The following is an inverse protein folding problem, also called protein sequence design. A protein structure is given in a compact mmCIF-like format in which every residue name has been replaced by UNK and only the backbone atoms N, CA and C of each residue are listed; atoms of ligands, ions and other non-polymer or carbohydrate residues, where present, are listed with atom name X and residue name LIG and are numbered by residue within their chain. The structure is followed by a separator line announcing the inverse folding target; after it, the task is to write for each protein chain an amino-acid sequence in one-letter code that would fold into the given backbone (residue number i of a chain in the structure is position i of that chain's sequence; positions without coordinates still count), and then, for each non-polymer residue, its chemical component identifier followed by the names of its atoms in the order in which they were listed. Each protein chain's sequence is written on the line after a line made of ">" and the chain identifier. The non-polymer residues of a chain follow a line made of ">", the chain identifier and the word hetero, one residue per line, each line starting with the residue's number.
data_IF_194782550147
#
_entry.id   IF_194782550147
#
_cell.length_a   1.000
_cell.length_b   1.000
_cell.length_c   1.000
_cell.angle_alpha   90.00
_cell.angle_beta   90.00
_cell.angle_gamma   90.00
#
_symmetry.space_group_name_H-M   'P 1'
#
loop_
_entity.id
_entity.type
_entity.pdbx_description
1 polymer ?
#
# COMPACT_ATOMS: atom_id res chain seq x y z
N UNK A 1 -13.18 -26.20 37.17
CA UNK A 1 -12.86 -24.57 36.38
C UNK A 1 -11.33 -24.48 35.50
N UNK A 2 -11.40 -25.63 34.30
CA UNK A 2 -10.67 -26.31 33.96
C UNK A 2 -10.64 -26.42 32.46
N UNK A 3 -12.17 -26.07 31.53
CA UNK A 3 -12.25 -26.21 30.80
C UNK A 3 -12.87 -24.77 29.97
N UNK A 4 -13.01 -24.18 30.82
CA UNK A 4 -13.16 -22.10 29.96
C UNK A 4 -12.03 -21.51 29.84
N UNK A 5 -10.53 -22.08 29.95
CA UNK A 5 -9.54 -20.75 29.52
C UNK A 5 -9.24 -21.37 27.90
N UNK A 6 -9.84 -22.71 27.86
CA UNK A 6 -9.33 -23.78 26.55
C UNK A 6 -9.70 -22.72 25.38
N UNK A 7 -11.45 -22.29 25.65
CA UNK A 7 -12.68 -21.82 24.54
C UNK A 7 -11.75 -20.79 24.13
N UNK A 8 -11.77 -20.14 25.20
CA UNK A 8 -10.96 -18.32 24.91
C UNK A 8 -9.60 -17.74 24.23
N UNK A 9 -8.53 -19.06 23.96
CA UNK A 9 -7.43 -19.26 23.39
C UNK A 9 -7.94 -19.74 21.88
N UNK A 10 -8.96 -20.29 21.64
CA UNK A 10 -9.44 -20.52 20.34
C UNK A 10 -10.02 -19.32 19.17
N UNK A 11 -10.38 -18.23 19.93
CA UNK A 11 -11.18 -17.25 19.38
C UNK A 11 -9.62 -16.47 18.53
N UNK A 12 -8.31 -16.20 19.25
CA UNK A 12 -7.21 -15.29 18.83
C UNK A 12 -6.63 -15.24 17.17
N UNK A 13 -6.95 -16.66 16.97
CA UNK A 13 -5.90 -17.51 15.82
C UNK A 13 -6.54 -17.08 14.04
N UNK A 14 -7.43 -16.16 13.82
CA UNK A 14 -7.64 -15.45 12.30
C UNK A 14 -7.25 -14.50 12.79
N UNK A 15 -5.61 -14.27 12.82
CA UNK A 15 -4.72 -14.00 12.30
C UNK A 15 -4.32 -13.57 10.86
N UNK A 16 -5.97 -13.08 10.05
CA UNK A 16 -5.79 -13.02 9.05
C UNK A 16 -4.46 -12.13 7.93
N UNK A 17 -3.22 -12.73 7.47
CA UNK A 17 -1.99 -12.25 7.14
C UNK A 17 -2.59 -11.31 6.16
N UNK A 18 -2.19 -10.09 6.63
CA UNK A 18 -2.53 -9.22 5.73
C UNK A 18 -0.86 -9.09 5.09
N UNK A 19 -0.92 -8.93 3.87
CA UNK A 19 0.43 -9.13 3.30
C UNK A 19 1.05 -7.17 3.59
N UNK A 20 -0.32 -6.66 2.86
CA UNK A 20 -0.16 -5.20 3.06
C UNK A 20 -1.49 -4.25 3.89
N UNK A 21 -1.40 -3.16 4.22
CA UNK A 21 -1.98 -2.63 4.75
C UNK A 21 -2.16 -0.61 3.52
N UNK A 22 -2.88 0.12 2.77
CA UNK A 22 -2.85 0.81 2.47
C UNK A 22 -2.79 2.19 3.76
N UNK A 23 -1.62 2.90 3.80
CA UNK A 23 -1.85 3.87 4.81
C UNK A 23 -2.02 5.03 4.77
N UNK A 24 -1.56 5.67 3.37
CA UNK A 24 -1.91 6.56 2.15
C UNK A 24 -2.50 6.66 0.66
N UNK A 25 -3.37 6.89 0.20
CA UNK A 25 -3.38 6.82 -0.91
C UNK A 25 -3.54 8.64 -1.50
N UNK A 26 -3.09 9.08 -2.92
CA UNK A 26 -3.36 10.18 -3.52
C UNK A 26 -2.64 10.20 -4.74
N UNK A 27 -2.12 11.66 -4.71
CA UNK A 27 -1.75 11.74 -6.11
C UNK A 27 -0.32 12.95 -5.91
N UNK A 28 1.15 12.77 -6.87
CA UNK A 28 2.21 12.97 -7.04
C UNK A 28 1.88 13.96 -8.25
N UNK A 29 2.63 15.30 -7.85
CA UNK A 29 2.30 16.27 -9.26
C UNK A 29 3.43 16.18 -10.51
N UNK A 30 4.47 15.63 -9.79
CA UNK A 30 5.57 14.80 -10.82
C UNK A 30 5.28 14.22 -11.79
N UNK A 31 3.80 13.46 -12.08
CA UNK A 31 3.37 12.49 -12.97
C UNK A 31 2.72 13.53 -14.22
N UNK A 32 3.81 13.33 -15.23
CA UNK A 32 3.61 13.79 -16.61
C UNK A 32 2.12 13.10 -17.06
N UNK A 33 1.39 11.80 -16.31
CA UNK A 33 0.42 11.78 -16.86
C UNK A 33 -1.05 12.17 -15.57
N UNK A 34 -2.02 13.15 -16.44
CA UNK A 34 -2.99 13.01 -15.14
C UNK A 34 -3.54 12.46 -15.16
N UNK A 35 -3.88 11.57 -13.69
CA UNK A 35 -4.44 10.82 -13.26
C UNK A 35 -6.10 11.06 -12.49
N UNK A 36 -7.14 10.70 -13.13
CA UNK A 36 -8.32 11.37 -12.52
C UNK A 36 -8.38 10.89 -11.17
N UNK A 37 -7.98 9.60 -10.75
CA UNK A 37 -7.55 9.03 -9.28
C UNK A 37 -6.56 9.55 -8.59
N UNK A 38 -6.70 8.86 -7.31
CA UNK A 38 -5.23 8.39 -6.49
C UNK A 38 -4.08 7.55 -7.49
N UNK A 39 -3.28 7.58 -7.39
CA UNK A 39 -2.24 7.32 -8.28
C UNK A 39 -0.60 6.48 -7.52
N UNK A 40 -0.87 6.83 -6.44
CA UNK A 40 0.49 6.76 -5.24
C UNK A 40 -0.44 6.28 -4.07
N UNK A 41 0.64 5.24 -3.58
CA UNK A 41 0.17 4.48 -2.75
C UNK A 41 1.13 4.08 -1.37
N UNK A 42 1.26 4.44 -0.29
CA UNK A 42 2.11 4.13 0.88
C UNK A 42 1.49 2.55 1.36
N UNK A 43 2.25 1.72 1.54
CA UNK A 43 1.72 0.64 2.23
C UNK A 43 2.53 0.01 3.39
N UNK A 44 1.88 -0.31 4.35
CA UNK A 44 2.53 -0.98 5.73
C UNK A 44 2.50 -2.22 5.20
N UNK A 45 4.10 -2.69 5.45
CA UNK A 45 4.27 -4.04 5.35
C UNK A 45 4.48 -5.09 6.51
N UNK A 46 3.61 -5.92 6.79
CA UNK A 46 3.29 -6.32 7.71
C UNK A 46 4.33 -7.94 8.47
N UNK A 47 5.65 -8.24 7.12
CA UNK A 47 6.03 -8.84 7.08
C UNK A 47 7.26 -8.39 7.75
N UNK A 48 7.92 -7.26 7.36
CA UNK A 48 9.22 -6.31 7.16
C UNK A 48 8.83 -5.31 8.88
N UNK A 49 7.60 -4.89 8.96
CA UNK A 49 7.09 -4.08 9.48
C UNK A 49 7.20 -2.18 9.42
N UNK A 50 7.60 -2.15 7.58
CA UNK A 50 8.30 -1.25 7.55
C UNK A 50 6.95 -0.88 6.06
N UNK A 51 7.29 0.32 5.16
CA UNK A 51 6.65 1.05 4.73
C UNK A 51 7.66 0.73 2.84
N UNK A 52 6.16 0.80 1.81
CA UNK A 52 6.48 0.54 0.98
C UNK A 52 5.84 1.85 0.06
N UNK A 53 6.45 2.34 -1.23
CA UNK A 53 5.67 3.05 -1.88
C UNK A 53 5.59 2.49 -3.84
N UNK A 54 4.20 2.66 -3.70
CA UNK A 54 3.68 2.62 -4.78
C UNK A 54 2.96 3.19 -5.69
N UNK A 55 3.17 3.03 -7.15
CA UNK A 55 2.46 3.96 -8.08
C UNK A 55 1.57 2.75 -8.79
N UNK A 56 0.19 3.12 -8.91
CA UNK A 56 -1.33 2.44 -9.74
C UNK A 56 -0.46 2.99 -10.68
N UNK A 57 -0.35 2.04 -12.00
CA UNK A 57 -0.15 2.33 -13.30
C UNK A 57 -1.53 2.37 -14.52
N UNK A 58 -2.73 1.84 -13.56
CA UNK A 58 -4.21 1.15 -15.22
C UNK A 58 -5.07 2.64 -14.49
N UNK A 59 -5.50 3.10 -15.66
CA UNK A 59 -6.74 4.02 -16.41
C UNK A 59 -7.72 3.58 -15.61
N UNK A 60 -7.81 2.32 -15.90
CA UNK A 60 -9.68 1.94 -16.18
C UNK A 60 -10.11 1.81 -14.60
N UNK A 61 -10.22 3.36 -13.81
CA UNK A 61 -10.62 3.26 -12.08
C UNK A 61 -10.48 1.96 -11.45
N UNK A 62 -9.15 1.56 -11.85
CA UNK A 62 -8.47 0.76 -10.56
C UNK A 62 -7.98 1.47 -9.54
N UNK A 63 -8.28 1.53 -8.17
CA UNK A 63 -6.93 2.34 -7.14
C UNK A 63 -7.46 2.39 -5.92
N UNK A 64 -7.17 2.33 -4.92
CA UNK A 64 -7.09 1.79 -3.69
C UNK A 64 -7.26 3.31 -2.75
N UNK A 65 -8.20 2.67 -1.37
CA UNK A 65 -8.62 3.55 -0.67
C UNK A 65 -7.67 3.23 0.61
N UNK A 66 -7.42 4.35 1.66
CA UNK A 66 -6.83 4.12 2.68
C UNK A 66 -7.42 2.91 3.95
N UNK A 67 -6.72 2.32 4.63
CA UNK A 67 -7.27 1.14 5.13
C UNK A 67 -7.48 -0.13 4.20
N UNK A 68 -7.05 -0.07 3.18
CA UNK A 68 -7.50 -1.31 2.04
C UNK A 68 -6.35 -2.23 2.70
N UNK A 69 -6.90 -3.88 2.59
CA UNK A 69 -5.78 -5.06 2.92
C UNK A 69 -5.35 -5.41 1.59
N UNK A 70 -4.13 -5.75 0.89
CA UNK A 70 -3.40 -6.19 0.56
C UNK A 70 -3.23 -7.66 0.42
N UNK A 71 -3.29 -8.55 -0.42
CA UNK A 71 -2.64 -9.55 -0.57
C UNK A 71 -1.51 -9.81 -2.11
N UNK A 72 -0.67 -10.07 -1.77
CA UNK A 72 0.75 -10.44 -2.91
C UNK A 72 0.20 -10.71 -4.28
N UNK A 73 -0.99 -11.15 -4.56
CA UNK A 73 -1.92 -11.18 -5.46
C UNK A 73 -2.26 -10.09 -5.97
N UNK A 74 -3.07 -9.37 -5.69
CA UNK A 74 -3.71 -8.08 -5.98
C UNK A 74 -2.85 -6.90 -5.90
N UNK A 75 -1.36 -6.57 -5.11
CA UNK A 75 -0.26 -6.25 -5.23
C UNK A 75 0.65 -6.55 -6.92
N UNK A 76 0.76 -7.27 -7.52
CA UNK A 76 1.33 -8.03 -8.01
C UNK A 76 0.76 -8.25 -9.40
N UNK A 77 -0.66 -7.80 -9.07
CA UNK A 77 -1.99 -7.82 -10.65
C UNK A 77 -1.03 -7.21 -12.13
N UNK A 78 -1.48 -8.24 -12.74
CA UNK A 78 -1.27 -7.95 -13.88
C UNK A 78 -2.00 -8.13 -15.28
N UNK A 79 -2.43 -7.54 -16.60
CA UNK A 79 -2.91 -8.03 -17.66
C UNK A 79 -2.30 -7.52 -18.87
N UNK A 80 -2.01 -9.48 -19.38
CA UNK A 80 -0.99 -9.64 -20.22
C UNK A 80 0.36 -9.22 -19.73
N UNK A 81 1.32 -8.20 -20.22
CA UNK A 81 2.50 -7.58 -19.89
C UNK A 81 2.75 -6.60 -19.02
N UNK A 82 1.31 -5.74 -18.90
CA UNK A 82 0.99 -4.69 -17.92
C UNK A 82 1.24 -4.88 -16.57
N UNK A 83 1.82 -4.72 -15.82
CA UNK A 83 1.43 -4.56 -14.16
C UNK A 83 0.64 -3.36 -13.64
N UNK A 84 -0.26 -3.27 -12.54
CA UNK A 84 -1.47 -3.11 -12.71
C UNK A 84 -0.52 -1.79 -11.30
N UNK A 85 0.69 -2.19 -10.31
CA UNK A 85 1.18 -1.71 -9.06
C UNK A 85 2.65 -1.19 -9.83
N UNK A 86 3.49 -0.54 -9.61
CA UNK A 86 4.46 -0.75 -9.57
C UNK A 86 5.01 0.19 -8.59
N UNK A 87 6.23 -0.45 -7.94
CA UNK A 87 6.98 0.03 -7.21
C UNK A 87 7.32 1.82 -7.39
N UNK A 88 7.47 2.53 -6.48
CA UNK A 88 8.34 3.89 -7.12
C UNK A 88 10.00 3.86 -6.56
N UNK A 89 10.46 4.52 -7.86
CA UNK A 89 11.55 4.33 -7.89
C UNK A 89 12.16 5.91 -7.57
N UNK A 90 13.33 5.94 -6.44
CA UNK A 90 13.04 7.72 -6.10
C UNK A 90 14.79 7.46 -5.77
N UNK A 91 15.26 8.69 -6.77
CA UNK A 91 16.75 9.14 -6.83
C UNK A 91 17.40 7.53 -7.15
N UNK A 92 16.98 6.84 -7.74
CA UNK A 92 17.58 5.01 -8.60
C UNK A 92 16.97 4.12 -7.33
N UNK A 93 16.64 4.52 -6.25
CA UNK A 93 16.15 3.64 -4.84
C UNK A 93 15.38 3.08 -5.02
N UNK A 94 14.79 1.88 -5.43
CA UNK A 94 13.37 1.29 -4.97
C UNK A 94 12.67 1.47 -3.45
N UNK A 95 11.50 2.76 -3.41
CA UNK A 95 11.10 2.60 -2.35
C UNK A 95 10.07 1.39 -1.79
N UNK A 96 10.91 0.27 -1.16
CA UNK A 96 10.97 -0.37 -0.22
C UNK A 96 12.02 -0.82 1.22
N UNK A 97 10.78 -1.27 2.23
CA UNK A 97 11.48 -1.34 3.51
C UNK A 97 11.67 -0.15 3.85
N UNK A 98 11.11 1.01 4.05
CA UNK A 98 11.15 2.04 4.83
C UNK A 98 10.41 2.23 6.01
N UNK A 99 11.35 2.87 6.61
CA UNK A 99 10.67 3.86 7.96
C UNK A 99 9.57 4.58 7.47
N UNK A 100 8.67 4.92 8.66
CA UNK A 100 7.63 5.83 8.48
C UNK A 100 8.29 7.16 8.19
N UNK A 101 9.40 7.68 8.61
CA UNK A 101 9.97 8.86 7.96
C UNK A 101 10.60 9.00 6.70
N UNK A 102 11.31 7.88 6.55
CA UNK A 102 11.90 8.19 4.94
C UNK A 102 10.56 8.09 4.24
N UNK A 103 9.83 7.34 4.14
CA UNK A 103 7.97 7.22 3.41
C UNK A 103 8.04 8.33 3.64
N UNK A 104 7.67 9.34 4.82
CA UNK A 104 6.74 10.74 4.52
C UNK A 104 7.85 11.53 3.90
N UNK A 105 8.89 11.47 4.04
CA UNK A 105 9.60 12.55 3.43
C UNK A 105 10.45 12.26 1.98
N UNK A 106 10.03 11.08 1.53
CA UNK A 106 9.89 11.02 -0.05
C UNK A 106 8.84 11.21 -0.53
N UNK A 107 7.20 11.30 0.56
CA UNK A 107 6.15 11.69 0.05
C UNK A 107 5.61 13.20 -0.30
N UNK A 108 6.79 13.97 0.95
CA UNK A 108 6.74 15.12 0.96
C UNK A 108 7.60 16.16 -0.56
N UNK A 109 8.78 15.32 -0.91
CA UNK A 109 9.55 15.42 -2.00
C UNK A 109 9.11 15.22 -3.57
N UNK A 110 8.35 14.60 -3.72
CA UNK A 110 7.57 14.17 -4.61
C UNK A 110 6.01 14.94 -4.98
N UNK A 111 6.12 15.88 -3.77
CA UNK A 111 4.34 16.88 -3.75
C UNK A 111 3.72 15.95 -3.61
N UNK A 112 3.30 15.19 -2.94
CA UNK A 112 2.22 14.09 -2.52
C UNK A 112 1.25 14.78 -1.92
N UNK A 113 0.12 14.46 -2.63
CA UNK A 113 -1.25 15.56 -2.87
C UNK A 113 -1.99 14.43 -2.31
N UNK A 114 -2.62 13.81 -0.27
CA UNK A 114 -3.62 13.08 -0.20
C UNK A 114 -4.87 13.06 -0.29
N UNK A 115 -5.48 12.13 -1.70
CA UNK A 115 -6.57 11.78 -2.19
C UNK A 115 -7.86 11.91 -0.25
N UNK A 116 -8.74 12.83 -0.44
CA UNK A 116 -9.69 12.83 0.91
C UNK A 116 -10.57 11.89 -0.02
N UNK A 117 -10.97 11.18 1.10
CA UNK A 117 -11.73 9.61 1.07
C UNK A 117 -13.18 10.61 0.35
N UNK A 118 -13.48 9.08 -0.36
CA UNK A 118 -14.34 9.09 -0.74
C UNK A 118 -15.27 7.85 -0.21
#
# INVERSE_FOLDING_TARGET
>A
MKKLILMTMLLVSIVVKADWEVVLTGKDKDSEKDFSYPNIMALYDYEDEKYDIYRVTSDHGYGFSQGDILDKEKLNRKSGKFRFNKVVVYKGKKCINLTKKEMMDILESIQFEEAEMW
#
